data_IF_273982186359
#
_entry.id   IF_273982186359
#
_cell.length_a   1.000
_cell.length_b   1.000
_cell.length_c   1.000
_cell.angle_alpha   90.00
_cell.angle_beta   90.00
_cell.angle_gamma   90.00
#
_symmetry.space_group_name_H-M   'P 1'
#
loop_
_entity.id
_entity.type
_entity.pdbx_description
1 polymer ?
#
# COMPACT_ATOMS: atom_id res chain seq x y z
N UNK A 1 -10.57 -5.94 24.33
CA UNK A 1 -11.72 -6.43 24.09
C UNK A 1 -11.03 -7.69 22.78
N UNK A 2 -12.17 -8.46 22.68
CA UNK A 2 -12.10 -9.42 22.38
C UNK A 2 -11.45 -9.18 20.45
N UNK A 3 -10.69 -9.63 19.80
CA UNK A 3 -10.40 -9.69 18.47
C UNK A 3 -11.95 -9.85 17.26
N UNK A 4 -12.25 -8.92 16.50
CA UNK A 4 -13.07 -9.01 15.57
C UNK A 4 -12.92 -10.09 14.18
N UNK A 5 -13.59 -10.66 13.39
CA UNK A 5 -13.08 -11.47 12.92
C UNK A 5 -13.48 -11.33 11.94
N UNK A 6 -12.28 -11.37 10.77
CA UNK A 6 -12.03 -11.07 9.08
C UNK A 6 -12.72 -11.80 8.65
N UNK A 7 -13.52 -12.15 7.10
CA UNK A 7 -13.85 -12.81 6.55
C UNK A 7 -12.99 -13.68 5.33
N UNK A 8 -13.55 -15.27 5.57
CA UNK A 8 -12.15 -16.37 4.96
C UNK A 8 -13.13 -16.46 3.53
N UNK A 9 -12.52 -16.39 2.62
CA UNK A 9 -12.79 -17.43 1.63
C UNK A 9 -11.23 -18.06 1.05
N UNK A 10 -12.23 -19.14 -0.31
CA UNK A 10 -11.12 -20.19 -0.42
C UNK A 10 -10.59 -19.78 -2.26
N UNK A 11 -11.16 -19.14 -2.63
CA UNK A 11 -11.61 -18.38 -4.11
C UNK A 11 -10.73 -16.51 -4.10
N UNK A 12 -10.34 -16.49 -5.09
CA UNK A 12 -9.90 -14.76 -5.69
C UNK A 12 -11.76 -14.68 -6.23
N UNK A 13 -12.28 -13.32 -5.86
CA UNK A 13 -13.53 -13.33 -6.38
C UNK A 13 -12.92 -12.36 -7.76
N UNK A 14 -14.53 -12.34 -8.60
CA UNK A 14 -14.22 -11.97 -9.60
C UNK A 14 -13.74 -10.24 -9.43
N UNK A 15 -13.40 -9.42 -10.48
CA UNK A 15 -13.35 -8.25 -10.09
C UNK A 15 -14.24 -7.38 -9.94
N UNK A 16 -15.55 -7.76 -10.63
CA UNK A 16 -16.35 -6.59 -9.69
C UNK A 16 -17.08 -7.11 -8.54
N UNK A 17 -17.14 -8.44 -7.89
CA UNK A 17 -17.31 -8.36 -6.82
C UNK A 17 -16.60 -8.34 -5.95
N UNK A 18 -14.92 -8.41 -5.97
CA UNK A 18 -13.95 -8.15 -5.63
C UNK A 18 -14.40 -6.39 -5.08
N UNK A 19 -14.30 -6.11 -6.28
CA UNK A 19 -14.73 -4.44 -5.94
C UNK A 19 -15.94 -4.00 -5.18
N UNK A 20 -16.80 -4.40 -5.68
CA UNK A 20 -18.10 -4.18 -4.46
C UNK A 20 -18.28 -4.77 -3.14
N UNK A 21 -17.68 -5.61 -2.76
CA UNK A 21 -17.74 -6.16 -1.89
C UNK A 21 -16.49 -6.27 -0.73
N UNK A 22 -15.36 -5.55 -1.46
CA UNK A 22 -14.41 -5.41 -0.65
C UNK A 22 -13.81 -4.42 -0.86
N UNK A 23 -12.99 -4.18 -2.10
CA UNK A 23 -12.48 -2.67 -2.17
C UNK A 23 -13.05 -1.43 -1.79
N UNK A 24 -14.48 -0.63 -2.56
CA UNK A 24 -15.51 0.32 -2.55
C UNK A 24 -15.57 -0.16 -1.11
N UNK A 25 -16.03 -0.67 -0.37
CA UNK A 25 -16.25 -0.39 1.01
C UNK A 25 -15.40 -0.65 2.56
N UNK A 26 -13.75 -0.35 1.63
CA UNK A 26 -12.68 -0.64 2.90
C UNK A 26 -12.80 -1.42 3.44
N UNK A 27 -13.28 -2.96 3.01
CA UNK A 27 -13.52 -4.51 4.10
C UNK A 27 -12.34 -5.54 3.70
N UNK A 28 -11.21 -6.19 4.58
CA UNK A 28 -10.46 -6.89 4.66
C UNK A 28 -11.00 -8.64 4.13
N UNK A 29 -10.21 -9.14 3.39
CA UNK A 29 -10.33 -10.39 3.36
C UNK A 29 -9.74 -11.47 3.37
N UNK A 30 -9.66 -12.75 4.03
CA UNK A 30 -8.32 -13.75 3.32
C UNK A 30 -8.75 -14.80 2.72
N UNK A 31 -7.99 -15.20 1.66
CA UNK A 31 -8.27 -16.00 0.82
C UNK A 31 -7.42 -16.75 1.19
N UNK A 32 -7.73 -18.33 2.20
CA UNK A 32 -7.28 -19.22 2.60
C UNK A 32 -6.99 -20.04 1.33
N UNK A 33 -5.49 -20.19 1.01
CA UNK A 33 -4.88 -21.54 0.16
C UNK A 33 -4.81 -20.39 -1.17
N UNK A 34 -5.04 -19.32 -1.56
CA UNK A 34 -5.32 -18.60 -2.87
C UNK A 34 -3.92 -18.81 -3.69
N UNK A 35 -2.93 -18.43 -3.01
CA UNK A 35 -1.74 -18.47 -3.54
C UNK A 35 -1.26 -20.10 -3.92
N UNK A 36 -1.80 -20.98 -3.69
CA UNK A 36 -1.48 -22.18 -3.95
C UNK A 36 -1.73 -22.46 -5.84
N UNK A 37 -2.37 -21.90 -6.28
CA UNK A 37 -2.47 -21.93 -7.59
C UNK A 37 -1.60 -21.58 -8.53
N UNK A 38 -0.55 -20.06 -7.92
CA UNK A 38 0.43 -19.52 -8.18
C UNK A 38 1.50 -20.80 -8.63
N UNK A 39 2.27 -20.70 -9.83
CA UNK A 39 3.14 -21.78 -10.25
C UNK A 39 4.82 -21.66 -9.35
N UNK A 40 4.58 -20.17 -8.68
CA UNK A 40 5.61 -20.03 -8.11
C UNK A 40 5.58 -20.54 -6.86
N UNK A 41 4.61 -21.05 -6.20
CA UNK A 41 3.95 -21.35 -4.29
C UNK A 41 5.01 -22.33 -4.44
N UNK A 42 5.20 -23.52 -5.13
CA UNK A 42 6.06 -24.72 -5.37
C UNK A 42 7.67 -24.33 -5.01
N UNK A 43 8.01 -23.70 -6.17
CA UNK A 43 9.53 -23.37 -6.62
C UNK A 43 10.44 -22.23 -5.48
N UNK A 44 9.80 -21.30 -5.19
CA UNK A 44 9.84 -20.32 -3.71
C UNK A 44 10.60 -20.92 -3.19
N UNK A 45 10.11 -21.87 -2.68
CA UNK A 45 10.08 -22.62 -1.14
C UNK A 45 11.75 -23.11 -1.39
N UNK A 46 12.36 -23.25 -2.40
CA UNK A 46 13.86 -23.68 -2.54
C UNK A 46 14.46 -22.81 -2.73
N UNK A 47 15.54 -22.31 -2.05
CA UNK A 47 16.74 -21.08 -2.25
C UNK A 47 17.56 -21.23 -3.24
N UNK A 48 18.05 -23.00 -3.61
CA UNK A 48 18.99 -23.12 -4.85
C UNK A 48 17.87 -23.17 -6.21
N UNK A 49 16.72 -23.31 -6.03
CA UNK A 49 16.38 -22.68 -7.32
C UNK A 49 15.86 -20.59 -7.37
N UNK A 50 15.92 -20.72 -6.40
CA UNK A 50 15.50 -18.58 -6.40
C UNK A 50 17.49 -18.18 -6.40
N UNK A 51 18.26 -19.04 -6.34
CA UNK A 51 19.52 -18.48 -6.21
C UNK A 51 20.12 -18.62 -7.56
N UNK A 52 19.79 -19.61 -8.11
CA UNK A 52 20.35 -20.30 -10.01
C UNK A 52 19.39 -19.15 -10.69
N UNK A 53 18.43 -19.04 -10.68
CA UNK A 53 17.73 -18.39 -11.49
C UNK A 53 17.42 -16.69 -11.09
N UNK A 54 17.45 -15.75 -10.08
CA UNK A 54 17.30 -15.27 -9.76
C UNK A 54 18.56 -14.12 -8.90
N UNK A 55 19.38 -15.07 -8.42
CA UNK A 55 20.75 -14.63 -7.34
C UNK A 55 21.90 -13.41 -7.64
N UNK A 56 21.51 -13.10 -9.15
CA UNK A 56 21.99 -11.95 -9.77
C UNK A 56 20.97 -10.71 -9.44
N UNK A 57 19.99 -10.73 -8.82
CA UNK A 57 19.07 -9.30 -8.65
C UNK A 57 20.09 -8.56 -8.00
N UNK A 58 20.15 -7.25 -7.93
CA UNK A 58 20.40 -6.25 -6.84
C UNK A 58 18.95 -6.13 -5.98
N UNK A 59 19.32 -6.72 -4.39
CA UNK A 59 17.96 -6.68 -3.19
C UNK A 59 18.45 -5.57 -2.25
N UNK A 60 17.73 -5.16 -1.66
CA UNK A 60 18.05 -3.84 -0.56
C UNK A 60 17.14 -4.54 0.36
N UNK A 61 18.10 -5.09 1.70
CA UNK A 61 17.63 -5.70 2.89
C UNK A 61 18.08 -4.31 4.46
N UNK A 62 16.58 -4.31 5.15
CA UNK A 62 16.51 -4.23 6.45
C UNK A 62 17.80 -4.65 7.05
N UNK A 63 18.61 -3.96 8.07
CA UNK A 63 19.32 -4.63 8.48
C UNK A 63 19.06 -5.14 10.53
N UNK A 64 17.91 -5.05 10.16
CA UNK A 64 17.15 -5.43 11.61
C UNK A 64 15.77 -6.02 11.17
N UNK A 65 15.26 -7.10 11.58
CA UNK A 65 13.63 -7.61 11.37
C UNK A 65 13.10 -7.41 12.30
N UNK A 66 12.96 -6.05 13.18
CA UNK A 66 12.44 -5.51 14.05
C UNK A 66 12.29 -4.46 13.49
N UNK A 67 11.22 -3.67 12.46
CA UNK A 67 11.70 -2.12 11.50
C UNK A 67 11.92 -1.20 12.60
N UNK A 68 12.64 -0.63 12.00
CA UNK A 68 12.89 0.76 12.02
C UNK A 68 13.66 1.79 11.26
N UNK A 69 12.49 2.66 10.83
CA UNK A 69 12.40 3.67 9.48
C UNK A 69 13.97 4.41 9.50
N UNK A 70 14.81 4.22 10.59
CA UNK A 70 15.64 4.98 10.92
C UNK A 70 17.13 4.11 10.26
N UNK A 71 16.92 2.96 10.55
CA UNK A 71 18.03 2.05 10.30
C UNK A 71 18.17 2.39 8.28
N UNK A 72 19.45 1.97 8.27
CA UNK A 72 19.92 2.10 6.80
C UNK A 72 19.86 0.58 5.76
N UNK A 73 19.33 0.88 4.88
CA UNK A 73 19.60 -0.47 4.13
C UNK A 73 20.70 -0.68 3.33
N UNK A 74 20.81 -2.13 2.88
CA UNK A 74 22.08 -2.68 2.74
C UNK A 74 21.53 -3.06 1.50
N UNK A 75 22.52 -2.56 0.29
CA UNK A 75 21.77 -3.62 -0.69
C UNK A 75 23.06 -4.74 -1.12
N UNK A 76 22.41 -5.50 -1.68
CA UNK A 76 23.21 -6.84 -2.07
C UNK A 76 22.88 -7.46 -3.32
N UNK A 77 23.61 -8.26 -3.62
CA UNK A 77 23.00 -9.31 -4.21
C UNK A 77 22.03 -10.31 -3.55
N UNK A 78 21.14 -10.80 -4.64
CA UNK A 78 20.25 -12.00 -3.99
C UNK A 78 20.74 -12.82 -3.66
N UNK A 79 21.73 -13.40 -3.98
CA UNK A 79 22.68 -14.95 -4.26
C UNK A 79 23.42 -14.45 -2.30
N UNK A 80 24.06 -13.47 -2.52
CA UNK A 80 24.52 -13.32 -1.16
C UNK A 80 23.44 -13.39 -0.07
N UNK A 81 22.06 -12.75 -0.16
CA UNK A 81 20.92 -12.16 1.19
C UNK A 81 20.76 -14.29 1.13
N UNK A 82 19.97 -15.01 0.38
CA UNK A 82 20.47 -16.40 0.41
C UNK A 82 21.56 -16.91 1.23
N UNK A 83 22.65 -16.39 0.86
CA UNK A 83 23.55 -17.21 1.65
C UNK A 83 23.74 -16.86 3.57
N UNK A 84 23.08 -15.71 3.93
CA UNK A 84 23.17 -15.05 5.18
C UNK A 84 21.85 -14.94 5.80
N UNK A 85 20.90 -14.92 5.51
CA UNK A 85 19.42 -14.56 6.16
C UNK A 85 19.11 -15.26 6.87
N UNK A 86 19.62 -16.90 7.40
CA UNK A 86 19.21 -17.30 8.02
C UNK A 86 19.72 -17.35 9.20
N UNK A 87 21.04 -16.55 9.38
CA UNK A 87 22.17 -16.53 10.70
C UNK A 87 21.92 -14.95 10.75
N UNK A 88 21.85 -13.99 10.16
CA UNK A 88 22.36 -12.44 10.44
C UNK A 88 20.22 -12.20 10.61
N UNK A 89 20.33 -11.09 11.32
CA UNK A 89 19.24 -10.00 11.24
C UNK A 89 19.09 -8.95 10.48
N UNK A 90 18.40 -9.75 9.37
CA UNK A 90 17.94 -8.88 7.79
C UNK A 90 16.75 -9.35 7.58
N UNK A 91 16.42 -8.78 7.05
CA UNK A 91 14.83 -8.58 6.08
C UNK A 91 14.82 -7.70 5.09
N UNK A 92 14.58 -9.01 4.08
CA UNK A 92 14.44 -7.98 2.31
C UNK A 92 13.04 -7.31 2.49
N UNK A 93 13.15 -6.37 1.85
CA UNK A 93 11.84 -5.40 1.71
C UNK A 93 12.18 -4.82 0.34
N UNK A 94 11.57 -5.07 -1.18
CA UNK A 94 12.05 -4.87 -1.93
C UNK A 94 11.02 -4.33 -3.74
N UNK A 95 10.82 -3.70 -3.77
CA UNK A 95 9.60 -3.19 -4.61
C UNK A 95 10.74 -3.82 -5.94
N UNK A 96 9.68 -4.94 -6.35
CA UNK A 96 10.26 -5.68 -7.73
C UNK A 96 9.33 -5.93 -8.94
N UNK A 97 8.69 -4.42 -9.47
CA UNK A 97 8.07 -4.42 -10.79
C UNK A 97 8.69 -4.00 -11.66
N UNK A 98 8.10 -4.91 -12.71
CA UNK A 98 8.61 -4.80 -14.11
C UNK A 98 9.31 -3.93 -14.52
N UNK A 99 10.52 -4.10 -15.15
CA UNK A 99 11.09 -5.30 -15.59
C UNK A 99 12.25 -6.16 -14.51
N UNK A 100 11.96 -7.17 -14.64
CA UNK A 100 12.65 -7.99 -13.08
C UNK A 100 12.30 -9.38 -13.62
N UNK A 101 13.48 -9.88 -13.66
CA UNK A 101 13.08 -11.27 -14.02
C UNK A 101 12.04 -12.23 -12.98
N UNK A 102 12.18 -11.59 -12.31
CA UNK A 102 11.52 -12.14 -10.74
C UNK A 102 10.26 -11.94 -11.27
N UNK A 103 9.65 -11.35 -11.92
CA UNK A 103 8.38 -11.00 -11.92
C UNK A 103 7.34 -11.85 -13.27
N UNK A 104 8.56 -12.64 -13.84
CA UNK A 104 7.70 -13.98 -14.42
C UNK A 104 7.39 -14.80 -13.66
N UNK A 105 7.21 -14.85 -12.54
CA UNK A 105 6.61 -16.09 -11.29
C UNK A 105 6.23 -15.07 -10.14
N UNK A 106 5.83 -13.75 -10.75
CA UNK A 106 4.45 -13.05 -10.13
C UNK A 106 3.09 -13.17 -10.89
N UNK A 107 2.14 -13.07 -10.33
CA UNK A 107 1.06 -13.32 -10.68
C UNK A 107 -0.26 -12.26 -10.16
N UNK A 108 -0.74 -11.81 -10.59
CA UNK A 108 -2.28 -10.74 -10.93
C UNK A 108 -3.08 -11.96 -10.50
N UNK A 109 -3.88 -11.98 -9.34
CA UNK A 109 -4.66 -12.99 -9.20
C UNK A 109 -6.14 -12.22 -10.12
N UNK A 110 -7.01 -13.12 -9.96
CA UNK A 110 -9.01 -12.91 -11.30
C UNK A 110 -8.99 -11.83 -10.53
N UNK A 111 -9.11 -11.44 -9.44
CA UNK A 111 -10.23 -10.14 -9.10
C UNK A 111 -9.04 -8.96 -9.56
N UNK A 112 -7.96 -8.66 -9.85
CA UNK A 112 -7.36 -7.36 -10.00
C UNK A 112 -7.20 -7.71 -12.33
N UNK A 113 -7.60 -8.84 -12.68
CA UNK A 113 -7.84 -9.08 -14.33
C UNK A 113 -8.40 -8.20 -15.04
N UNK A 114 -9.19 -7.23 -14.21
CA UNK A 114 -9.66 -5.96 -15.30
C UNK A 114 -8.98 -4.76 -15.13
N UNK A 115 -9.04 -4.00 -16.54
CA UNK A 115 -8.17 -3.12 -16.94
C UNK A 115 -8.65 -2.14 -15.99
N UNK A 116 -9.55 -1.67 -15.46
CA UNK A 116 -9.77 -0.55 -14.22
C UNK A 116 -9.64 -0.98 -12.66
N UNK A 117 -8.34 -2.14 -12.74
CA UNK A 117 -7.50 -2.44 -11.89
C UNK A 117 -6.11 -2.08 -11.94
N UNK A 118 -6.15 -2.86 -13.43
CA UNK A 118 -4.61 -2.93 -14.08
C UNK A 118 -4.20 -1.75 -14.17
N UNK A 119 -4.64 -0.59 -14.78
CA UNK A 119 -4.45 0.89 -14.72
C UNK A 119 -4.17 1.57 -13.76
N UNK A 120 -4.05 1.05 -12.69
CA UNK A 120 -3.36 1.76 -11.28
C UNK A 120 -2.62 0.92 -10.24
N UNK A 121 -2.40 -0.28 -10.81
CA UNK A 121 -1.29 -1.03 -10.54
C UNK A 121 -0.33 -0.45 -10.77
N UNK A 122 0.68 -0.18 -9.24
CA UNK A 122 1.75 0.54 -8.56
C UNK A 122 3.10 0.22 -8.48
N UNK A 123 3.21 -0.92 -7.74
CA UNK A 123 4.48 -1.37 -6.65
C UNK A 123 3.85 -3.25 -6.72
N UNK A 124 5.02 -4.02 -6.94
CA UNK A 124 5.13 -5.46 -6.40
C UNK A 124 6.32 -5.79 -5.61
N UNK A 125 5.86 -5.84 -4.36
CA UNK A 125 6.57 -5.71 -3.43
C UNK A 125 7.40 -7.13 -2.88
N UNK A 126 8.45 -7.79 -2.58
CA UNK A 126 8.77 -8.86 -2.21
C UNK A 126 9.20 -8.79 -0.96
N UNK A 127 9.14 -9.62 -0.01
CA UNK A 127 9.06 -9.60 1.57
C UNK A 127 9.83 -11.02 1.74
N UNK A 128 10.73 -10.98 2.34
CA UNK A 128 11.75 -11.99 2.59
C UNK A 128 12.51 -12.17 3.71
N UNK A 129 12.38 -12.95 4.87
CA UNK A 129 13.05 -12.88 6.15
C UNK A 129 13.45 -14.88 7.02
N UNK A 130 14.17 -14.64 7.51
CA UNK A 130 14.32 -16.26 8.20
C UNK A 130 12.90 -16.47 9.71
N UNK A 131 12.50 -15.42 9.21
CA UNK A 131 11.13 -15.16 10.39
C UNK A 131 11.36 -14.25 11.63
N UNK A 132 10.89 -13.79 12.34
CA UNK A 132 10.53 -13.59 13.64
C UNK A 132 10.57 -11.97 13.29
N UNK A 133 10.34 -11.68 12.23
CA UNK A 133 9.54 -10.18 11.65
C UNK A 133 8.88 -9.31 12.32
N UNK A 134 9.03 -8.07 12.66
CA UNK A 134 7.99 -6.49 13.09
C UNK A 134 8.06 -5.82 12.70
N UNK A 135 6.71 -5.91 11.75
CA UNK A 135 6.62 -4.16 11.47
C UNK A 135 6.17 -3.13 12.76
N UNK A 136 6.38 -2.00 12.97
CA UNK A 136 5.78 -1.01 13.45
C UNK A 136 4.00 -0.84 13.16
N UNK A 137 3.18 -0.52 13.90
CA UNK A 137 1.67 -0.53 13.92
C UNK A 137 1.57 1.02 13.10
N UNK A 138 0.94 1.23 11.58
CA UNK A 138 1.36 2.03 10.47
C UNK A 138 0.07 1.58 9.31
N UNK A 139 -0.41 2.43 8.66
CA UNK A 139 -1.34 2.36 7.61
C UNK A 139 -0.18 3.19 6.25
N UNK A 140 -1.04 1.94 5.47
CA UNK A 140 -0.48 2.41 3.86
C UNK A 140 -1.84 2.67 3.14
N UNK A 141 -1.35 4.18 2.03
CA UNK A 141 -2.17 4.69 1.13
C UNK A 141 -2.64 4.21 0.28
N UNK A 142 -2.11 2.50 -0.18
CA UNK A 142 -2.23 1.73 -1.14
C UNK A 142 -3.45 1.10 -0.44
N UNK A 143 -4.37 0.49 -1.81
CA UNK A 143 -4.79 -1.32 -1.79
C UNK A 143 -3.35 -1.64 -1.88
N UNK A 144 -3.55 -3.33 -0.97
CA UNK A 144 -2.92 -4.19 -0.98
C UNK A 144 -3.34 -5.86 -1.26
N UNK A 145 -2.69 -6.44 -1.53
CA UNK A 145 -3.20 -7.86 -1.77
C UNK A 145 -1.59 -8.36 -1.34
N UNK A 146 -1.27 -9.14 0.09
CA UNK A 146 0.12 -9.45 0.45
C UNK A 146 -0.52 -11.09 0.82
N UNK A 147 0.17 -12.03 -0.24
CA UNK A 147 0.11 -13.49 -0.53
C UNK A 147 1.28 -13.66 -0.20
N UNK A 148 1.17 -15.02 1.23
CA UNK A 148 2.25 -15.93 1.73
C UNK A 148 2.64 -17.06 0.91
N UNK A 149 3.88 -17.01 0.88
CA UNK A 149 4.44 -18.54 -0.03
C UNK A 149 5.29 -19.44 0.93
N UNK A 150 5.95 -18.72 1.77
CA UNK A 150 6.31 -19.67 2.80
C UNK A 150 6.11 -19.06 3.81
N UNK A 151 6.14 -19.83 5.23
CA UNK A 151 6.01 -19.55 6.62
C UNK A 151 4.47 -19.07 7.58
N UNK A 152 4.36 -18.05 8.20
CA UNK A 152 2.93 -17.75 8.57
C UNK A 152 3.49 -16.48 9.36
N UNK A 153 2.07 -15.30 9.17
CA UNK A 153 1.90 -14.47 9.67
C UNK A 153 0.75 -14.19 10.67
N UNK A 154 1.09 -13.38 11.18
CA UNK A 154 -0.07 -12.52 12.27
C UNK A 154 -0.48 -11.58 11.83
N UNK A 155 -1.66 -10.30 11.40
CA UNK A 155 -1.90 -9.03 11.39
C UNK A 155 -2.36 -8.89 12.13
N UNK A 156 -1.90 -7.44 13.27
CA UNK A 156 -3.31 -6.90 13.66
C UNK A 156 -4.15 -5.97 13.05
N UNK A 157 -4.96 -5.80 12.87
CA UNK A 157 -5.27 -4.84 11.86
C UNK A 157 -6.74 -3.76 12.72
N UNK A 158 -7.21 -2.69 12.23
CA UNK A 158 -7.99 -1.64 12.99
C UNK A 158 -8.18 -0.82 11.59
N UNK A 159 -9.49 -0.58 11.76
CA UNK A 159 -10.40 0.17 10.67
C UNK A 159 -9.73 1.20 10.86
N UNK A 160 -9.51 2.35 10.13
CA UNK A 160 -9.34 3.76 9.40
C UNK A 160 -10.51 4.59 9.76
N UNK A 161 -11.47 3.87 10.29
CA UNK A 161 -12.47 4.66 10.89
C UNK A 161 -12.76 5.29 12.23
N UNK A 162 -11.51 4.24 13.35
CA UNK A 162 -10.61 4.49 14.32
C UNK A 162 -9.55 5.25 14.56
N UNK A 163 -9.20 5.90 13.83
CA UNK A 163 -8.02 6.94 13.48
C UNK A 163 -7.84 7.82 15.02
N UNK A 164 -8.88 7.98 15.54
CA UNK A 164 -8.89 8.79 16.67
C UNK A 164 -7.90 8.38 17.84
N UNK A 165 -8.25 6.62 17.98
CA UNK A 165 -7.87 6.09 19.05
C UNK A 165 -6.67 5.34 18.59
N UNK A 166 -6.04 5.76 17.40
CA UNK A 166 -4.80 4.72 17.16
C UNK A 166 -3.44 5.98 17.06
N UNK A 167 -2.79 5.70 18.83
CA UNK A 167 -1.21 6.41 19.02
C UNK A 167 -0.47 7.10 17.68
N UNK A 168 -0.67 7.58 16.87
CA UNK A 168 0.83 8.14 15.75
C UNK A 168 0.95 8.78 16.79
N UNK A 169 2.77 8.75 16.80
CA UNK A 169 3.88 8.95 17.64
C UNK A 169 4.58 10.12 16.96
N UNK A 170 4.31 9.25 15.69
CA UNK A 170 5.51 9.68 14.56
C UNK A 170 4.35 10.50 13.14
N UNK A 171 3.60 12.14 13.46
CA UNK A 171 2.86 12.48 12.57
C UNK A 171 3.44 12.90 11.20
N UNK A 172 4.82 12.90 11.29
CA UNK A 172 5.40 13.37 9.80
C UNK A 172 5.85 11.92 9.02
N UNK A 173 5.47 10.93 9.45
CA UNK A 173 6.00 9.64 9.09
C UNK A 173 4.71 8.51 9.28
N UNK A 174 3.72 8.83 9.39
CA UNK A 174 2.51 7.88 9.51
C UNK A 174 2.13 6.35 10.41
N UNK A 175 3.29 6.11 11.32
CA UNK A 175 3.42 5.22 12.37
C UNK A 175 3.64 5.62 14.16
N UNK A 176 3.43 4.61 14.59
CA UNK A 176 3.02 4.73 16.11
C UNK A 176 4.23 3.82 16.77
N UNK A 177 4.80 4.30 17.86
CA UNK A 177 5.96 3.60 18.98
C UNK A 177 5.07 2.51 19.62
N UNK A 178 4.01 2.13 19.37
CA UNK A 178 3.58 1.54 20.80
C UNK A 178 4.35 0.06 20.41
N UNK A 179 4.52 -0.55 21.19
CA UNK A 179 4.94 -1.75 21.41
C UNK A 179 3.66 -2.49 21.36
N UNK A 180 2.75 -2.94 20.16
CA UNK A 180 1.81 -4.04 20.08
C UNK A 180 1.84 -5.32 21.02
N UNK A 181 2.85 -5.74 20.83
CA UNK A 181 3.08 -7.09 22.07
C UNK A 181 3.26 -6.81 23.50
N UNK A 182 3.40 -5.42 23.87
CA UNK A 182 3.46 -5.05 25.37
C UNK A 182 3.11 -3.57 25.26
N UNK A 183 1.91 -3.39 25.21
CA UNK A 183 1.25 -1.96 25.04
C UNK A 183 1.55 -1.78 26.86
N UNK A 184 2.08 -0.24 27.20
CA UNK A 184 1.63 0.55 27.78
C UNK A 184 0.55 1.17 28.03
N UNK A 185 -0.42 1.00 28.54
CA UNK A 185 -1.57 1.20 28.92
C UNK A 185 -1.72 2.81 29.70
N UNK A 186 -0.89 3.23 30.31
CA UNK A 186 -0.90 4.48 30.80
C UNK A 186 -0.37 5.48 29.83
N UNK A 187 0.71 5.14 29.21
CA UNK A 187 0.91 6.17 27.78
C UNK A 187 0.35 6.41 26.68
N UNK A 188 -0.64 4.66 26.40
CA UNK A 188 -1.26 4.70 25.25
C UNK A 188 -3.40 4.34 25.74
N UNK A 189 -3.78 4.66 26.71
CA UNK A 189 -5.45 4.70 27.05
C UNK A 189 -5.98 4.61 26.45
N UNK A 190 -6.18 5.10 24.73
CA UNK A 190 -6.98 4.80 23.90
C UNK A 190 -7.58 3.42 23.13
N UNK A 191 -6.15 2.50 23.24
CA UNK A 191 -5.73 0.82 22.88
C UNK A 191 -7.11 0.28 23.45
N UNK A 192 -7.30 0.30 24.65
CA UNK A 192 -8.45 -0.02 25.43
C UNK A 192 -9.87 -0.24 24.98
N UNK A 193 -10.22 1.12 24.54
CA UNK A 193 -11.32 0.93 23.69
C UNK A 193 -10.90 0.70 22.09
N UNK A 194 -10.22 0.67 21.45
CA UNK A 194 -10.17 0.43 19.93
C UNK A 194 -10.62 -1.20 19.71
N UNK A 195 -11.40 -1.22 18.81
CA UNK A 195 -11.90 -2.16 17.80
C UNK A 195 -10.95 -2.57 16.76
N UNK A 196 -10.38 -3.73 16.99
CA UNK A 196 -9.17 -4.76 16.38
C UNK A 196 -9.94 -6.14 15.73
N UNK A 197 -9.34 -5.96 14.93
CA UNK A 197 -8.80 -7.66 14.09
C UNK A 197 -8.01 -8.58 14.03
N UNK A 198 -7.86 -9.75 13.57
CA UNK A 198 -7.27 -10.90 13.58
C UNK A 198 -6.64 -11.11 12.14
N UNK A 199 -5.71 -11.07 11.56
CA UNK A 199 -5.86 -12.28 10.41
C UNK A 199 -4.62 -12.89 10.86
N UNK A 200 -4.66 -14.07 11.07
CA UNK A 200 -3.59 -15.46 10.70
C UNK A 200 -3.34 -15.94 9.12
N UNK A 201 -2.44 -16.10 8.94
CA UNK A 201 -2.19 -16.39 7.46
C UNK A 201 -1.34 -17.54 7.53
N UNK A 202 -1.26 -18.14 6.94
CA UNK A 202 -0.97 -19.59 6.71
C UNK A 202 -0.22 -20.11 5.35
N UNK A 203 0.80 -20.57 5.24
CA UNK A 203 1.80 -20.59 3.51
C UNK A 203 0.33 -20.99 2.94
N UNK A 204 0.37 -20.02 1.49
CA UNK A 204 -0.59 -20.24 0.57
C UNK A 204 -1.93 -19.29 0.58
N UNK A 205 -2.11 -18.35 1.56
CA UNK A 205 -2.46 -17.52 2.11
C UNK A 205 -2.40 -16.12 1.40
N UNK A 206 -3.41 -15.53 1.07
CA UNK A 206 -3.47 -14.22 0.17
C UNK A 206 -4.69 -13.05 1.39
N UNK A 207 -3.86 -12.20 1.82
CA UNK A 207 -4.71 -11.24 2.69
C UNK A 207 -5.11 -9.67 1.89
N UNK A 208 -6.07 -9.42 1.62
CA UNK A 208 -6.54 -8.44 1.13
C UNK A 208 -6.42 -7.18 2.50
N UNK A 209 -5.74 -6.28 2.16
CA UNK A 209 -5.52 -5.09 2.94
C UNK A 209 -6.26 -3.66 2.92
N UNK A 210 -6.99 -3.11 3.04
CA UNK A 210 -7.70 -2.47 2.52
C UNK A 210 -6.78 -0.63 2.70
N UNK A 211 -6.90 0.01 1.94
CA UNK A 211 -6.22 1.15 2.17
C UNK A 211 -6.54 2.37 3.35
N UNK A 212 -5.43 2.84 3.74
CA UNK A 212 -5.93 3.10 5.42
C UNK A 212 -5.68 2.41 6.32
N UNK A 213 -6.37 1.28 6.73
CA UNK A 213 -6.66 0.42 7.61
C UNK A 213 -4.82 0.14 8.22
N UNK A 214 -5.44 0.69 9.63
CA UNK A 214 -3.67 0.62 10.50
C UNK A 214 -3.61 -0.77 10.61
N UNK A 215 -2.16 -1.36 10.45
CA UNK A 215 -1.74 -2.56 10.84
C UNK A 215 0.03 -2.91 11.71
N UNK A 216 -0.39 -4.41 11.90
CA UNK A 216 1.15 -4.53 12.54
C UNK A 216 1.14 -5.91 12.32
N UNK A 217 2.20 -6.25 11.40
CA UNK A 217 2.71 -7.78 11.07
C UNK A 217 3.77 -8.43 11.69
N UNK A 218 3.33 -9.47 12.31
CA UNK A 218 4.77 -10.41 13.12
C UNK A 218 4.76 -11.83 12.26
N UNK A 219 5.55 -11.88 11.22
CA UNK A 219 5.92 -13.63 11.33
C UNK A 219 6.21 -14.57 12.27
N UNK A 220 6.24 -15.67 12.19
CA UNK A 220 6.62 -17.08 12.68
C UNK A 220 8.13 -16.33 12.69
N UNK A 221 9.02 -17.31 13.78
CA UNK A 221 10.41 -17.47 13.88
C UNK A 221 10.51 -18.36 13.22
N UNK A 222 10.52 -19.18 11.89
CA UNK A 222 10.34 -19.49 10.46
C UNK A 222 10.88 -18.84 9.21
N UNK A 223 11.02 -19.18 8.58
CA UNK A 223 11.60 -18.48 6.90
C UNK A 223 9.77 -18.50 6.63
N UNK A 224 9.99 -17.02 6.17
CA UNK A 224 8.97 -16.14 5.96
C UNK A 224 9.03 -15.42 4.23
N UNK A 225 8.30 -15.72 3.94
CA UNK A 225 7.93 -15.36 2.12
C UNK A 225 7.30 -14.92 1.55
N UNK A 226 6.85 -13.75 1.40
CA UNK A 226 5.56 -12.68 0.80
C UNK A 226 5.63 -11.84 -0.38
N UNK A 227 4.67 -11.56 -0.96
CA UNK A 227 4.75 -10.85 -2.01
C UNK A 227 3.50 -9.83 -1.86
N UNK A 228 3.32 -8.47 -2.06
CA UNK A 228 2.36 -7.82 -2.12
C UNK A 228 2.24 -7.03 -3.67
N UNK A 229 1.26 -6.76 -4.26
CA UNK A 229 0.65 -6.01 -5.12
C UNK A 229 -0.28 -4.95 -4.55
N UNK A 230 0.31 -3.67 -5.25
CA UNK A 230 -0.33 -2.78 -4.91
C UNK A 230 -0.72 -1.59 -5.75
N UNK A 231 -1.87 -1.10 -5.15
CA UNK A 231 -2.19 -0.50 -6.85
C UNK A 231 -3.83 0.79 -6.21
N UNK A 232 -3.51 1.91 -7.28
CA UNK A 232 -4.13 3.19 -6.19
C UNK A 232 -5.78 2.76 -6.36
N UNK A 233 -6.34 3.43 -5.01
CA UNK A 233 -7.80 3.34 -4.46
C UNK A 233 -8.56 3.92 -6.07
N UNK A 234 -9.24 3.74 -6.79
CA UNK A 234 -10.85 4.35 -6.97
C UNK A 234 -11.85 4.54 -6.61
N UNK A 235 -12.73 5.60 -6.62
CA UNK A 235 -14.12 6.00 -6.15
C UNK A 235 -15.37 4.80 -6.83
N UNK A 236 -14.33 4.62 -7.98
CA UNK A 236 -15.34 3.87 -9.33
C UNK A 236 -14.24 2.57 -9.95
N UNK A 237 -14.37 1.70 -10.27
CA UNK A 237 -14.24 1.01 -11.13
C UNK A 237 -14.26 1.41 -12.52
N UNK A 238 -13.19 2.05 -13.08
CA UNK A 238 -13.24 2.23 -14.38
C UNK A 238 -13.68 1.31 -15.48
N UNK A 239 -13.66 1.60 -16.31
CA UNK A 239 -13.89 0.31 -17.07
C UNK A 239 -15.17 -1.51 -16.93
N UNK A 240 -15.59 -0.22 -16.18
CA UNK A 240 -16.59 -2.03 -15.35
C UNK A 240 -17.19 -2.38 -16.81
N UNK A 241 -17.92 -2.02 -17.46
CA UNK A 241 -18.88 -2.31 -18.64
C UNK A 241 -18.11 -2.95 -19.50
N UNK A 242 -16.56 -2.93 -19.68
CA UNK A 242 -15.78 -3.95 -20.03
C UNK A 242 -15.38 -5.15 -19.55
N UNK A 243 -15.65 -4.81 -18.32
CA UNK A 243 -14.94 -5.95 -17.07
C UNK A 243 -16.32 -6.82 -17.46
N UNK A 244 -16.79 -6.58 -17.32
CA UNK A 244 -18.74 -7.23 -17.05
C UNK A 244 -18.67 -7.97 -18.50
N UNK A 245 -18.34 -7.78 -19.44
CA UNK A 245 -18.27 -8.75 -20.72
C UNK A 245 -17.16 -9.30 -20.75
N UNK A 246 -16.29 -9.61 -20.17
CA UNK A 246 -15.12 -10.18 -20.54
C UNK A 246 -14.94 -11.40 -19.05
N UNK A 247 -15.60 -10.85 -17.66
CA UNK A 247 -15.55 -12.24 -16.35
C UNK A 247 -15.62 -13.59 -16.85
N UNK A 248 -16.33 -13.99 -17.72
CA UNK A 248 -16.43 -15.23 -17.98
C UNK A 248 -15.07 -15.73 -18.76
N UNK A 249 -14.46 -15.14 -19.58
CA UNK A 249 -12.98 -15.64 -19.91
C UNK A 249 -11.66 -15.08 -19.18
N UNK A 250 -11.94 -14.35 -17.99
CA UNK A 250 -10.77 -13.99 -17.37
C UNK A 250 -10.60 -15.38 -16.59
N UNK A 251 -8.85 -15.32 -16.51
CA UNK A 251 -8.18 -16.48 -15.83
C UNK A 251 -8.49 -16.45 -14.72
N UNK A 252 -7.95 -17.42 -13.71
CA UNK A 252 -7.92 -17.43 -12.23
C UNK A 252 -6.56 -16.36 -11.76
N UNK A 253 -5.26 -16.39 -12.73
CA UNK A 253 -4.58 -15.57 -12.50
C UNK A 253 -3.82 -15.30 -14.06
N UNK A 254 -3.01 -14.20 -14.17
CA UNK A 254 -1.98 -13.92 -15.22
C UNK A 254 -0.66 -13.44 -14.77
N UNK A 255 0.22 -13.63 -15.85
CA UNK A 255 1.67 -13.53 -15.20
C UNK A 255 1.70 -11.88 -15.42
N UNK A 256 2.50 -11.36 -13.99
CA UNK A 256 2.53 -10.10 -13.68
C UNK A 256 3.48 -9.44 -14.99
N UNK A 257 4.13 -9.72 -15.62
CA UNK A 257 5.29 -9.59 -16.47
C UNK A 257 4.39 -9.08 -18.03
N UNK A 258 3.40 -9.37 -17.83
CA UNK A 258 2.32 -8.77 -19.44
C UNK A 258 1.73 -7.54 -19.06
N UNK A 259 2.07 -7.11 -17.96
CA UNK A 259 1.42 -6.04 -17.62
C UNK A 259 2.29 -4.57 -17.67
N UNK A 260 2.13 -3.35 -17.59
CA UNK A 260 3.41 -2.21 -17.45
C UNK A 260 2.71 -1.89 -16.18
N UNK A 261 3.19 -2.19 -15.29
CA UNK A 261 3.12 -1.62 -14.11
C UNK A 261 3.79 0.10 -13.98
N UNK A 262 2.93 0.99 -14.00
CA UNK A 262 3.57 3.00 -14.10
C UNK A 262 3.35 2.93 -12.82
N UNK A 263 4.36 2.29 -12.10
CA UNK A 263 5.26 2.79 -11.33
C UNK A 263 5.88 3.85 -10.38
N UNK A 264 5.51 4.64 -9.35
CA UNK A 264 5.41 5.83 -8.90
C UNK A 264 4.38 6.42 -8.43
N UNK A 265 4.46 7.54 -7.05
CA UNK A 265 2.97 8.04 -7.20
C UNK A 265 3.13 9.63 -8.03
N UNK A 266 1.99 10.07 -8.56
CA UNK A 266 1.86 11.36 -8.87
C UNK A 266 1.45 12.17 -7.46
N UNK A 267 2.40 13.39 -7.38
CA UNK A 267 2.00 14.14 -6.51
C UNK A 267 0.02 14.64 -6.63
N UNK A 268 -0.54 14.49 -7.50
CA UNK A 268 -1.50 14.65 -7.26
C UNK A 268 -2.30 13.48 -6.74
N UNK A 269 -2.03 11.86 -6.48
CA UNK A 269 -2.60 11.32 -5.82
C UNK A 269 -2.09 11.58 -4.21
N UNK A 270 -0.92 12.19 -4.19
CA UNK A 270 -0.54 12.57 -2.63
C UNK A 270 -0.95 13.76 -1.85
N UNK A 271 -1.45 14.86 -2.92
CA UNK A 271 -2.25 15.92 -2.72
C UNK A 271 -3.78 15.56 -2.42
N UNK A 272 -4.36 14.37 -3.27
CA UNK A 272 -5.87 14.21 -3.27
C UNK A 272 -6.03 13.28 -1.54
N UNK A 273 -5.02 11.92 -1.27
CA UNK A 273 -4.64 11.56 -0.16
C UNK A 273 -4.95 12.09 0.85
N UNK A 274 -3.96 13.13 0.85
CA UNK A 274 -3.66 13.99 2.34
C UNK A 274 -5.11 15.14 2.43
N UNK A 275 -5.49 15.79 1.33
CA UNK A 275 -6.57 16.79 1.16
C UNK A 275 -7.91 16.02 1.37
N UNK A 276 -8.24 14.81 1.18
CA UNK A 276 -9.74 14.15 0.56
C UNK A 276 -9.53 12.85 1.72
N UNK A 277 -9.07 12.30 2.63
CA UNK A 277 -8.79 11.13 3.44
C UNK A 277 -10.18 11.04 4.29
N UNK A 278 -11.17 11.60 4.24
CA UNK A 278 -12.56 11.20 4.82
C UNK A 278 -13.99 11.31 4.00
N UNK A 279 -13.63 12.14 2.68
CA UNK A 279 -14.89 12.38 2.05
C UNK A 279 -14.37 12.58 0.32
N UNK A 280 -15.39 12.13 0.00
CA UNK A 280 -15.73 11.49 -1.40
C UNK A 280 -15.65 12.80 -2.55
N UNK A 281 -15.91 14.24 -0.95
CA UNK A 281 -15.47 15.65 -2.36
C UNK A 281 -14.82 16.75 -1.09
N UNK A 282 -14.78 17.71 -1.63
CA UNK A 282 -13.94 18.72 -0.96
C UNK A 282 -14.72 20.09 -1.10
N UNK A 283 -14.54 20.99 -0.12
CA UNK A 283 -14.93 22.15 -0.15
C UNK A 283 -13.41 23.36 -0.58
N UNK A 284 -13.67 24.42 -1.31
CA UNK A 284 -12.85 24.53 -1.63
C UNK A 284 -12.02 25.50 -0.18
N UNK A 285 -12.41 25.56 0.96
CA UNK A 285 -12.09 25.99 2.53
C UNK A 285 -11.34 24.90 2.42
N UNK A 286 -11.62 23.89 2.46
CA UNK A 286 -10.61 21.69 3.04
C UNK A 286 -9.50 22.32 1.98
N UNK A 287 -9.81 21.97 0.70
CA UNK A 287 -8.46 22.05 -0.14
C UNK A 287 -7.35 23.48 0.43
N UNK A 288 -7.60 24.84 0.24
CA UNK A 288 -6.80 25.66 0.84
C UNK A 288 -6.08 25.23 2.06
N UNK A 289 -6.77 24.58 3.35
CA UNK A 289 -6.73 24.25 4.98
C UNK A 289 -4.96 23.31 4.37
N UNK A 290 -5.96 23.00 3.07
CA UNK A 290 -4.74 20.96 3.66
C UNK A 290 -3.27 21.54 1.92
N UNK A 291 -3.35 22.24 1.48
CA UNK A 291 -2.39 22.66 0.70
C UNK A 291 -1.43 23.59 1.02
N UNK A 292 -1.98 24.44 2.06
CA UNK A 292 -1.13 25.48 3.17
C UNK A 292 -0.22 25.14 3.68
N UNK A 293 -0.35 24.42 4.21
CA UNK A 293 1.05 23.42 4.95
C UNK A 293 2.54 22.98 3.98
N UNK A 294 1.77 22.79 2.96
CA UNK A 294 2.63 22.38 1.44
C UNK A 294 3.81 23.13 0.94
N UNK A 295 3.12 24.79 1.24
CA UNK A 295 3.81 25.70 0.43
C UNK A 295 5.52 26.54 0.68
N UNK A 296 6.07 26.73 0.45
CA UNK A 296 7.29 27.36 0.85
C UNK A 296 7.42 28.19 1.38
N UNK A 297 8.36 28.33 2.88
CA UNK A 297 8.76 28.98 3.96
C UNK A 297 9.23 29.97 3.81
N UNK A 298 9.94 30.02 2.70
CA UNK A 298 10.50 31.37 1.68
C UNK A 298 9.58 32.19 1.01
N UNK A 299 8.72 31.74 0.60
CA UNK A 299 7.82 32.32 -0.22
C UNK A 299 7.27 33.63 0.35
N UNK A 300 7.03 34.29 -0.88
CA UNK A 300 6.97 35.69 -0.48
C UNK A 300 5.04 36.19 -0.03
N UNK A 301 4.99 37.11 0.48
CA UNK A 301 3.28 37.38 0.91
C UNK A 301 2.55 37.69 -0.63
N UNK A 302 3.37 37.90 -1.80
CA UNK A 302 2.58 38.15 -3.44
C UNK A 302 2.75 36.75 -3.77
N UNK A 303 3.62 35.96 -3.71
CA UNK A 303 3.64 34.94 -4.14
C UNK A 303 2.63 33.92 -3.55
N UNK A 304 2.02 34.03 -2.13
CA UNK A 304 1.34 33.50 -1.15
C UNK A 304 -0.03 33.56 -1.84
N UNK A 305 -0.17 35.18 -1.87
CA UNK A 305 -1.66 35.74 -3.00
C UNK A 305 -1.77 34.96 -4.17
N UNK A 306 -0.72 35.46 -5.42
CA UNK A 306 -1.26 34.73 -6.52
C UNK A 306 -1.26 33.01 -6.13
N UNK A 307 -0.60 32.31 -5.07
CA UNK A 307 -1.32 30.81 -5.40
C UNK A 307 -2.32 30.73 -4.72
N UNK A 308 -2.65 31.47 -3.92
CA UNK A 308 -3.71 31.36 -2.97
C UNK A 308 -5.42 31.39 -4.35
N UNK A 309 -5.33 32.36 -4.89
CA UNK A 309 -5.57 32.96 -6.50
C UNK A 309 -6.09 32.09 -7.25
N UNK A 310 -4.34 31.13 -7.15
CA UNK A 310 -4.45 30.12 -8.90
C UNK A 310 -4.87 28.72 -8.40
N UNK A 311 -5.23 28.40 -7.08
CA UNK A 311 -5.70 27.44 -6.27
C UNK A 311 -7.06 27.53 -6.14
N UNK A 312 -7.82 28.44 -5.91
CA UNK A 312 -9.42 29.08 -5.98
C UNK A 312 -9.44 29.00 -7.60
N UNK A 313 -8.53 29.34 -8.65
CA UNK A 313 -9.00 29.26 -9.81
C UNK A 313 -9.31 27.57 -10.43
N UNK A 314 -8.13 27.01 -9.75
CA UNK A 314 -7.93 25.20 -9.79
C UNK A 314 -9.62 24.78 -9.70
N UNK A 315 -9.73 25.15 -8.54
CA UNK A 315 -10.89 24.72 -7.72
C UNK A 315 -12.56 24.73 -8.63
N UNK A 316 -12.70 26.31 -9.03
CA UNK A 316 -13.60 26.43 -10.06
C UNK A 316 -13.68 26.02 -11.69
N UNK A 317 -12.14 25.59 -11.93
CA UNK A 317 -12.47 24.45 -13.03
C UNK A 317 -12.39 23.71 -13.25
N UNK A 318 -12.03 22.64 -11.90
CA UNK A 318 -12.06 20.96 -12.14
C UNK A 318 -13.81 20.83 -11.59
N UNK A 319 -13.75 22.30 -10.93
CA UNK A 319 -15.38 22.13 -9.99
C UNK A 319 -16.60 22.11 -11.58
N UNK A 320 -16.80 20.90 -12.02
CA UNK A 320 -17.19 21.23 -13.77
C UNK A 320 -18.59 20.63 -13.48
N UNK A 321 -19.72 20.57 -12.10
CA UNK A 321 -20.34 20.77 -12.01
C UNK A 321 -21.23 21.47 -11.08
N UNK A 322 -20.44 22.66 -11.00
CA UNK A 322 -20.60 23.85 -10.09
C UNK A 322 -20.97 23.16 -8.78
N UNK A 323 -21.16 22.27 -8.16
CA UNK A 323 -21.94 22.11 -6.92
C UNK A 323 -21.22 22.46 -6.01
N UNK A 324 -20.26 23.66 -6.24
CA UNK A 324 -18.86 23.98 -4.71
C UNK A 324 -18.18 22.55 -4.13
N UNK A 325 -18.30 21.35 -4.42
CA UNK A 325 -17.85 20.62 -4.04
C UNK A 325 -16.92 19.66 -5.10
N UNK A 326 -15.34 19.61 -5.03
CA UNK A 326 -14.48 18.71 -5.72
C UNK A 326 -14.49 17.59 -5.54
N UNK A 327 -15.38 16.44 -6.52
CA UNK A 327 -14.32 15.42 -6.25
C UNK A 327 -13.46 14.83 -6.71
N UNK A 328 -13.39 13.35 -6.45
CA UNK A 328 -12.16 12.63 -6.97
C UNK A 328 -12.49 12.83 -8.63
N UNK A 329 -13.25 12.51 -8.55
CA UNK A 329 -12.74 12.15 -10.32
C UNK A 329 -12.74 13.34 -11.10
N UNK A 330 -13.17 14.71 -10.93
CA UNK A 330 -13.50 16.13 -11.01
C UNK A 330 -11.53 16.25 -11.19
N UNK A 331 -10.86 16.35 -10.43
CA UNK A 331 -9.71 16.52 -9.93
C UNK A 331 -8.46 15.50 -10.72
N UNK A 332 -9.20 14.52 -10.58
CA UNK A 332 -8.43 13.63 -12.09
C UNK A 332 -8.73 14.05 -12.96
N UNK A 333 -9.73 14.53 -13.93
CA UNK A 333 -9.84 14.62 -14.96
C UNK A 333 -8.80 16.29 -15.52
N UNK A 334 -9.04 16.97 -14.04
CA UNK A 334 -8.45 18.17 -14.46
C UNK A 334 -6.50 18.56 -14.23
N UNK A 335 -6.21 19.25 -14.56
CA UNK A 335 -4.88 19.62 -14.37
C UNK A 335 -4.37 20.29 -13.11
N UNK A 336 -3.52 19.82 -12.55
CA UNK A 336 -3.10 20.11 -11.42
C UNK A 336 -1.51 20.70 -11.50
N UNK A 337 -1.00 21.19 -12.41
CA UNK A 337 0.13 21.53 -12.87
C UNK A 337 0.27 22.97 -12.15
N UNK A 338 -0.94 23.66 -12.00
CA UNK A 338 -1.15 24.84 -11.60
C UNK A 338 -0.48 24.93 -9.58
N UNK A 339 -0.64 23.67 -9.09
CA UNK A 339 0.07 22.91 -7.96
C UNK A 339 1.75 23.00 -7.79
N UNK A 340 2.59 22.64 -8.65
CA UNK A 340 4.00 22.32 -8.48
C UNK A 340 4.54 23.16 -8.62
N UNK A 341 4.72 24.51 -9.05
CA UNK A 341 5.74 25.80 -8.77
C UNK A 341 5.57 25.85 -7.91
N UNK A 342 4.82 25.71 -6.27
CA UNK A 342 4.37 26.70 -5.27
C UNK A 342 4.84 25.51 -3.72
N UNK A 343 5.32 24.40 -4.91
CA UNK A 343 5.37 23.26 -3.48
C UNK A 343 7.29 23.79 -3.12
N UNK A 344 7.16 23.56 -2.07
CA UNK A 344 8.71 23.68 -1.15
C UNK A 344 9.90 23.07 -2.31
N UNK A 345 10.73 23.85 -3.00
CA UNK A 345 11.42 23.17 -3.75
C UNK A 345 12.18 22.01 -3.47
N UNK A 346 11.78 20.87 -3.97
CA UNK A 346 12.53 19.56 -3.72
C UNK A 346 10.63 18.55 -2.72
N UNK A 347 10.00 19.52 -2.54
CA UNK A 347 8.82 18.96 -1.82
C UNK A 347 8.11 17.77 -2.52
N UNK A 348 8.29 18.04 -3.89
CA UNK A 348 7.46 17.18 -4.77
C UNK A 348 8.17 15.91 -4.78
N UNK A 349 9.13 15.38 -4.80
CA UNK A 349 10.32 14.58 -4.03
C UNK A 349 9.96 13.92 -3.14
N UNK A 350 10.42 15.06 -1.70
CA UNK A 350 9.95 14.40 -0.45
C UNK A 350 8.69 14.25 -0.41
N UNK A 351 7.31 14.76 -0.74
CA UNK A 351 6.48 14.42 -0.45
C UNK A 351 6.00 12.86 -1.15
N UNK A 352 6.08 12.52 -2.58
CA UNK A 352 6.92 11.10 -3.25
C UNK A 352 7.53 10.52 -2.14
N UNK A 353 8.64 10.47 -2.36
CA UNK A 353 9.30 9.76 -0.93
C UNK A 353 8.74 9.28 0.00
N UNK A 354 8.91 10.56 0.68
CA UNK A 354 7.87 10.05 2.32
C UNK A 354 6.76 9.43 2.39
N UNK A 355 5.54 9.44 1.45
CA UNK A 355 4.54 8.76 0.99
C UNK A 355 4.77 7.10 -0.17
N UNK A 356 6.15 6.75 -0.08
CA UNK A 356 6.53 5.95 -0.75
C UNK A 356 7.96 4.73 0.64
N UNK A 357 8.43 5.78 1.42
CA UNK A 357 9.02 5.20 2.80
C UNK A 357 7.92 4.96 3.68
N UNK A 358 7.41 6.29 3.73
CA UNK A 358 5.87 5.05 5.07
C UNK A 358 5.41 4.03 4.46
N UNK A 359 5.62 3.49 3.63
CA UNK A 359 4.89 2.09 2.95
C UNK A 359 6.12 1.20 2.68
N UNK A 360 7.38 1.45 2.63
CA UNK A 360 8.56 0.69 2.17
C UNK A 360 9.64 0.58 3.29
#
# INVERSE_FOLDING_TARGET
MPPMHIEERKDFPNPIEFYDNYVAPGKPVLFKGAAKQFPSYNNWKNDTYLREKYGGLTVMAETAKKEDRNNPVKPMNFSTFLSIYEEEDIYLVQDVAPPRPITEEMFVPKSLLCRGFMDFLNMALLWFSSGGTKSVLHNDSFENINCLFDGTKELIMIDRKHKELVPIDHLERGYSFVDVERVDMYKYPTLSKLPWYIANMDTGDCLYIPRNWYHHVKSSLTRNLAINLWWLFRSELKHRDECEKSLADLPEFDCLNKFRIKSGVKIEHVIFDKVFEESNSTTSTNLLKSVIPLLSSDMTRDDRIEYLTKLKRYFTEADTNEDSLLTREEVEASSVEILLPFLKKGAEKELINEYQKDEL
#
